data_IF_478679217771
#
_entry.id   IF_478679217771
#
_cell.length_a   1.000
_cell.length_b   1.000
_cell.length_c   1.000
_cell.angle_alpha   90.00
_cell.angle_beta   90.00
_cell.angle_gamma   90.00
#
_symmetry.space_group_name_H-M   'P 1'
#
loop_
_entity.id
_entity.type
_entity.pdbx_description
1 polymer ?
#
# COMPACT_ATOMS: atom_id res chain seq x y z
N UNK A 1 18.20 2.51 -27.48
CA UNK A 1 18.96 1.55 -28.33
C UNK A 1 19.88 1.00 -28.14
N UNK A 2 20.00 -0.60 -27.35
CA UNK A 2 21.12 -1.31 -27.33
C UNK A 2 20.23 -2.63 -27.31
N UNK A 3 19.37 -2.75 -28.63
CA UNK A 3 19.10 -4.20 -29.33
C UNK A 3 20.12 -4.28 -29.88
N UNK A 4 21.09 -5.08 -30.33
CA UNK A 4 21.92 -5.70 -31.69
C UNK A 4 21.05 -5.54 -32.61
N UNK A 5 21.47 -5.02 -33.89
CA UNK A 5 20.80 -4.80 -35.26
C UNK A 5 20.66 -5.99 -35.89
N UNK A 6 21.78 -6.58 -35.46
CA UNK A 6 21.02 -8.14 -36.14
C UNK A 6 21.61 -9.27 -35.80
N UNK A 7 20.31 -10.10 -34.92
CA UNK A 7 20.45 -11.31 -34.55
C UNK A 7 20.99 -12.74 -35.50
N UNK A 8 21.57 -13.35 -34.94
CA UNK A 8 22.23 -14.42 -36.10
C UNK A 8 21.47 -15.02 -37.02
N UNK A 9 21.58 -15.53 -38.13
CA UNK A 9 20.63 -16.31 -39.19
C UNK A 9 19.74 -17.21 -38.45
N UNK A 10 18.94 -17.24 -39.15
CA UNK A 10 17.90 -18.07 -37.87
C UNK A 10 17.03 -17.88 -36.79
N UNK A 11 17.13 -16.44 -35.89
CA UNK A 11 16.77 -15.89 -34.84
C UNK A 11 15.82 -14.47 -34.99
N UNK A 12 15.15 -14.75 -34.45
CA UNK A 12 14.13 -13.62 -35.00
C UNK A 12 13.68 -13.34 -33.00
N UNK A 13 13.62 -11.98 -32.90
CA UNK A 13 13.10 -11.40 -32.01
C UNK A 13 11.81 -11.68 -31.78
N UNK A 14 11.01 -11.88 -30.14
CA UNK A 14 9.94 -12.06 -29.79
C UNK A 14 9.53 -10.51 -29.60
N UNK A 15 8.96 -9.41 -30.44
CA UNK A 15 8.13 -8.41 -30.47
C UNK A 15 7.07 -8.18 -31.18
N UNK A 16 6.48 -8.98 -30.94
CA UNK A 16 5.41 -8.97 -31.70
C UNK A 16 5.14 -9.04 -33.87
N UNK A 17 6.24 -9.45 -34.15
CA UNK A 17 6.66 -9.34 -35.70
C UNK A 17 6.14 -10.80 -36.01
N UNK A 18 5.79 -10.66 -37.49
CA UNK A 18 5.02 -12.65 -38.14
C UNK A 18 6.50 -12.88 -38.48
N UNK A 19 6.43 -14.07 -38.34
CA UNK A 19 7.81 -15.29 -38.90
C UNK A 19 7.75 -14.80 -40.43
N UNK A 20 8.61 -14.84 -41.04
CA UNK A 20 9.06 -14.58 -42.72
C UNK A 20 10.22 -15.66 -42.86
N UNK A 21 10.02 -17.04 -42.57
CA UNK A 21 11.06 -18.02 -42.82
C UNK A 21 10.35 -19.36 -43.89
N UNK A 22 10.37 -19.23 -45.14
CA UNK A 22 9.73 -20.37 -45.28
C UNK A 22 9.81 -21.69 -45.29
N UNK A 23 11.08 -21.98 -44.50
CA UNK A 23 11.77 -23.02 -44.21
C UNK A 23 11.13 -23.63 -42.80
N UNK A 24 10.38 -22.68 -41.99
CA UNK A 24 9.93 -22.84 -40.63
C UNK A 24 8.57 -23.29 -40.73
N UNK A 25 8.23 -24.20 -39.76
CA UNK A 25 6.93 -24.98 -39.60
C UNK A 25 5.72 -23.43 -39.21
N UNK A 26 6.41 -22.62 -38.71
CA UNK A 26 5.73 -21.38 -38.02
C UNK A 26 6.00 -20.21 -39.01
N UNK A 27 6.05 -20.26 -40.36
CA UNK A 27 5.99 -19.11 -41.11
C UNK A 27 4.82 -18.65 -41.59
N UNK A 28 4.68 -17.22 -41.27
CA UNK A 28 3.28 -15.96 -41.11
C UNK A 28 2.83 -16.17 -40.06
N UNK A 29 3.19 -16.79 -38.51
CA UNK A 29 2.74 -16.86 -37.81
C UNK A 29 2.84 -15.59 -36.79
N UNK A 30 2.36 -14.64 -35.89
CA UNK A 30 2.57 -13.61 -35.14
C UNK A 30 3.10 -14.20 -34.04
N UNK A 31 4.43 -13.74 -33.38
CA UNK A 31 5.19 -13.74 -32.56
C UNK A 31 4.27 -13.27 -31.08
N UNK A 32 4.54 -13.71 -29.96
CA UNK A 32 3.94 -13.23 -28.62
C UNK A 32 5.19 -11.67 -28.62
N UNK A 33 4.74 -11.07 -28.08
CA UNK A 33 5.39 -9.58 -27.86
C UNK A 33 5.97 -9.68 -26.39
N UNK A 34 6.93 -10.00 -26.25
CA UNK A 34 7.79 -10.02 -24.70
C UNK A 34 8.20 -8.45 -24.63
N UNK A 35 8.32 -7.59 -24.76
CA UNK A 35 9.21 -6.49 -25.24
C UNK A 35 8.07 -5.37 -23.82
N UNK A 36 7.15 -5.62 -23.46
CA UNK A 36 6.04 -5.00 -23.03
C UNK A 36 6.01 -5.20 -21.33
N UNK A 37 6.84 -5.88 -20.75
CA UNK A 37 7.43 -5.88 -19.41
C UNK A 37 6.67 -7.68 -18.73
N UNK A 38 6.86 -8.10 -19.96
CA UNK A 38 6.02 -9.55 -19.79
C UNK A 38 6.87 -10.93 -18.83
N UNK A 39 6.59 -11.37 -17.76
CA UNK A 39 7.29 -12.26 -17.19
C UNK A 39 7.18 -13.72 -17.43
N UNK A 40 7.64 -14.91 -17.87
CA UNK A 40 7.69 -16.11 -18.18
C UNK A 40 7.27 -17.27 -17.28
N UNK A 41 6.34 -17.91 -17.07
CA UNK A 41 6.09 -18.49 -15.94
C UNK A 41 5.50 -20.09 -16.67
N UNK A 42 5.78 -21.09 -16.18
CA UNK A 42 5.37 -22.12 -16.57
C UNK A 42 3.77 -22.21 -16.60
N UNK A 43 3.22 -22.76 -17.58
CA UNK A 43 2.19 -23.43 -18.12
C UNK A 43 1.47 -24.55 -18.55
N UNK A 44 0.49 -25.26 -18.22
CA UNK A 44 0.00 -26.30 -18.49
C UNK A 44 -0.55 -26.12 -19.94
N UNK A 45 -0.54 -24.90 -20.65
CA UNK A 45 -0.98 -24.64 -22.17
C UNK A 45 -0.68 -23.13 -22.23
N UNK A 46 0.01 -23.27 -23.48
CA UNK A 46 0.93 -22.03 -23.67
C UNK A 46 -0.20 -20.80 -24.18
N UNK A 47 0.39 -19.77 -24.59
CA UNK A 47 -0.42 -18.55 -24.92
C UNK A 47 -1.09 -18.01 -23.99
N UNK A 48 -1.50 -18.22 -22.92
CA UNK A 48 -2.43 -17.29 -21.63
C UNK A 48 -1.54 -16.28 -21.54
N UNK A 49 -1.68 -15.33 -21.22
CA UNK A 49 -1.73 -14.18 -20.80
C UNK A 49 -2.30 -13.52 -19.28
N UNK A 50 -1.81 -12.70 -18.84
CA UNK A 50 -2.39 -12.19 -17.41
C UNK A 50 -1.63 -11.70 -16.11
N UNK A 51 -2.13 -11.52 -15.14
CA UNK A 51 -1.22 -10.66 -14.07
C UNK A 51 -1.97 -9.12 -13.73
N UNK A 52 -1.03 -8.50 -13.22
CA UNK A 52 -1.11 -7.27 -12.28
C UNK A 52 0.13 -6.86 -11.81
N UNK A 53 0.65 -5.30 -12.26
CA UNK A 53 1.84 -5.06 -11.45
C UNK A 53 1.17 -5.08 -10.05
N UNK A 54 0.22 -4.81 -9.98
CA UNK A 54 -0.63 -4.00 -8.72
C UNK A 54 -1.49 -5.14 -8.37
N UNK A 55 -1.26 -5.37 -6.16
CA UNK A 55 -2.09 -6.41 -5.81
C UNK A 55 -2.93 -5.18 -4.76
N UNK A 56 -3.98 -5.08 -4.21
CA UNK A 56 -4.45 -4.67 -3.44
C UNK A 56 -4.41 -5.28 -2.21
N UNK A 57 -3.96 -4.70 -0.99
CA UNK A 57 -3.54 -4.92 0.33
C UNK A 57 -3.55 -3.77 1.56
N UNK A 58 -3.62 -4.01 2.53
CA UNK A 58 -3.63 -3.08 3.70
C UNK A 58 -2.41 -3.42 4.44
N UNK A 59 -2.02 -2.40 4.87
CA UNK A 59 -0.78 -2.49 6.36
C UNK A 59 -1.84 -2.01 7.49
N UNK A 60 -1.86 -2.52 8.35
CA UNK A 60 -2.18 -2.28 10.24
C UNK A 60 -0.90 -1.34 10.31
N UNK A 61 -1.00 -0.51 10.57
CA UNK A 61 -0.03 0.39 11.32
C UNK A 61 -0.23 0.74 13.12
N UNK A 62 -0.08 -0.06 13.73
CA UNK A 62 -0.26 0.74 15.20
C UNK A 62 0.83 1.50 15.41
N UNK A 63 0.17 2.70 16.09
CA UNK A 63 1.11 3.57 16.92
C UNK A 63 0.99 3.33 18.26
N UNK A 64 2.69 3.22 19.13
CA UNK A 64 2.60 3.12 20.38
C UNK A 64 2.82 4.85 20.73
N UNK A 65 1.12 5.08 21.70
CA UNK A 65 1.29 6.56 22.10
C UNK A 65 1.85 6.78 23.36
N UNK A 66 2.80 7.57 23.61
CA UNK A 66 3.32 7.76 25.37
C UNK A 66 2.17 8.64 25.63
N UNK A 67 1.41 7.99 26.81
CA UNK A 67 0.07 8.52 27.72
C UNK A 67 1.36 9.97 27.73
N UNK A 68 0.31 11.15 27.54
CA UNK A 68 1.16 12.73 28.36
C UNK A 68 0.70 13.47 27.08
N UNK A 69 1.24 13.21 25.72
CA UNK A 69 1.36 14.37 24.50
C UNK A 69 -0.42 14.62 24.20
N UNK A 70 -0.83 15.71 24.28
CA UNK A 70 -1.86 15.68 23.15
C UNK A 70 -2.42 15.38 22.10
N UNK A 71 -2.82 14.40 21.68
CA UNK A 71 -2.51 13.71 20.59
C UNK A 71 -3.64 14.18 19.56
N UNK A 72 -3.20 15.09 18.77
CA UNK A 72 -4.12 15.54 17.44
C UNK A 72 -4.02 14.47 16.81
N UNK A 73 -5.29 13.08 16.76
CA UNK A 73 -5.70 12.57 15.47
C UNK A 73 -5.80 12.90 14.30
N UNK A 74 -5.06 13.00 13.20
CA UNK A 74 -5.72 13.48 11.97
C UNK A 74 -6.16 12.10 11.06
N UNK A 75 -7.23 12.20 11.15
CA UNK A 75 -7.52 11.09 10.31
C UNK A 75 -8.95 11.39 9.33
N UNK A 76 -8.56 11.22 7.72
CA UNK A 76 -8.83 11.86 6.37
C UNK A 76 -8.87 13.47 6.41
N UNK A 77 -8.20 13.72 7.04
CA UNK A 77 -7.80 15.46 6.95
C UNK A 77 -8.95 16.22 8.06
N UNK A 78 -9.55 15.61 8.78
CA UNK A 78 -10.56 16.39 9.50
C UNK A 78 -9.71 15.87 10.99
N UNK A 79 -9.53 16.97 11.75
CA UNK A 79 -9.41 17.20 13.33
C UNK A 79 -10.23 16.56 14.28
N UNK A 80 -10.73 15.71 14.06
CA UNK A 80 -11.87 15.13 14.88
C UNK A 80 -11.37 15.33 16.17
N UNK A 81 -11.55 16.38 17.05
CA UNK A 81 -11.73 16.66 18.57
C UNK A 81 -12.58 15.84 19.30
N UNK A 82 -12.61 14.52 18.76
CA UNK A 82 -13.14 13.41 19.97
C UNK A 82 -12.20 14.03 21.47
N UNK A 83 -13.41 14.27 22.36
CA UNK A 83 -12.45 14.21 23.33
C UNK A 83 -12.83 13.12 23.83
N UNK A 84 -11.62 12.46 23.97
CA UNK A 84 -11.27 11.94 24.33
C UNK A 84 -11.62 11.34 26.25
N UNK A 85 -12.74 11.44 26.51
CA UNK A 85 -12.69 11.52 28.34
C UNK A 85 -12.30 10.21 28.28
N UNK A 86 -10.94 10.70 28.34
CA UNK A 86 -9.78 9.45 29.25
C UNK A 86 -10.54 9.78 30.94
N UNK A 87 -11.17 8.66 31.58
CA UNK A 87 -11.66 8.47 33.03
C UNK A 87 -10.07 8.30 33.59
N UNK A 88 -9.76 9.66 33.50
CA UNK A 88 -8.45 9.89 34.64
C UNK A 88 -9.91 9.78 36.49
N UNK A 89 -9.78 8.34 36.82
CA UNK A 89 -10.05 8.11 38.01
C UNK A 89 -9.43 9.31 39.03
N UNK A 90 -10.30 9.87 39.64
CA UNK A 90 -9.88 10.29 40.86
C UNK A 90 -8.77 11.37 40.82
N UNK A 91 -8.67 12.71 41.29
CA UNK A 91 -8.06 13.69 41.73
C UNK A 91 -8.71 14.36 42.62
N UNK A 92 -8.59 13.29 44.34
CA UNK A 92 -9.19 13.77 45.40
C UNK A 92 -8.86 15.16 46.34
N UNK A 93 -9.78 16.45 45.72
CA UNK A 93 -9.93 18.19 46.57
C UNK A 93 -10.13 17.64 47.86
N UNK A 94 -9.22 17.43 48.77
CA UNK A 94 -9.93 17.76 50.37
C UNK A 94 -9.59 19.17 50.92
N UNK A 95 -10.32 19.96 50.08
CA UNK A 95 -10.50 21.36 51.20
C UNK A 95 -11.08 21.22 52.06
N UNK A 96 -10.11 21.53 53.23
CA UNK A 96 -10.77 21.43 54.84
C UNK A 96 -10.86 23.37 54.76
N UNK A 97 -12.00 23.20 54.69
CA UNK A 97 -12.54 24.70 55.61
C UNK A 97 -13.10 24.71 57.04
N UNK A 98 -11.87 25.02 57.83
CA UNK A 98 -12.76 25.55 59.34
C UNK A 98 -12.67 27.03 59.51
N UNK A 99 -13.54 27.42 58.54
CA UNK A 99 -13.36 29.41 59.41
C UNK A 99 -15.17 29.30 58.44
N UNK A 100 -15.86 29.02 59.50
CA UNK A 100 -17.01 30.05 60.05
C UNK A 100 -18.10 29.35 61.19
N UNK A 101 -17.99 29.67 62.32
CA UNK A 101 -18.83 29.36 63.43
C UNK A 101 -19.15 31.11 64.20
N UNK A 102 -19.64 32.49 63.33
CA UNK A 102 -19.99 33.52 63.43
C UNK A 102 -21.47 33.33 64.63
N UNK A 103 -21.18 32.62 65.70
CA UNK A 103 -22.08 33.40 66.81
C UNK A 103 -21.86 33.23 68.15
N UNK A 104 -21.59 34.12 68.91
CA UNK A 104 -21.65 34.76 70.26
C UNK A 104 -21.70 36.09 70.41
N UNK A 105 -22.77 37.05 69.95
CA UNK A 105 -22.82 38.23 70.56
C UNK A 105 -23.79 38.35 71.75
N UNK A 106 -23.22 38.16 72.73
CA UNK A 106 -24.04 38.71 74.27
C UNK A 106 -22.95 39.03 75.36
#
# INVERSE_FOLDING_TARGET
TNTPQALPTGWVEADGATVSDAQSVYNGQVLPDLNGGEFIRGAGTSGGTGGSDTMAHTHGVTTNVAVGNHIALTVNGHTNHTALTLNTDQHNHSFSDTSDNPSAIM
#
